data_IF_969325202686
#
_entry.id   IF_969325202686
#
_cell.length_a   1.000
_cell.length_b   1.000
_cell.length_c   1.000
_cell.angle_alpha   90.00
_cell.angle_beta   90.00
_cell.angle_gamma   90.00
#
_symmetry.space_group_name_H-M   'P 1'
#
loop_
_entity.id
_entity.type
_entity.pdbx_description
1 polymer ?
#
# COMPACT_ATOMS: atom_id res chain seq x y z
N UNK A 1 31.78 -17.19 37.88
CA UNK A 1 31.49 -16.21 37.01
C UNK A 1 31.36 -16.73 35.51
N UNK A 2 29.83 -16.90 35.16
CA UNK A 2 29.94 -17.69 33.87
C UNK A 2 29.92 -16.22 32.93
N UNK A 3 30.60 -16.00 32.20
CA UNK A 3 29.98 -14.77 30.86
C UNK A 3 29.17 -15.05 30.12
N UNK A 4 28.14 -14.68 30.04
CA UNK A 4 27.19 -14.71 29.06
C UNK A 4 28.11 -13.90 27.51
N UNK A 5 28.60 -14.81 26.70
CA UNK A 5 28.92 -14.90 25.34
C UNK A 5 26.91 -13.94 25.04
N UNK A 6 27.39 -12.93 24.11
CA UNK A 6 26.78 -12.23 23.40
C UNK A 6 25.97 -13.27 22.30
N UNK A 7 24.77 -14.20 22.71
CA UNK A 7 23.95 -14.84 21.85
C UNK A 7 24.28 -13.86 20.29
N UNK A 8 24.81 -14.34 19.27
CA UNK A 8 24.63 -13.66 18.01
C UNK A 8 23.48 -13.36 17.56
N UNK A 9 23.39 -12.08 17.21
CA UNK A 9 22.31 -11.80 16.11
C UNK A 9 21.23 -12.91 15.63
N UNK A 10 19.84 -12.94 16.05
CA UNK A 10 19.33 -13.69 15.36
C UNK A 10 19.28 -13.74 13.89
N UNK A 11 19.36 -14.67 13.11
CA UNK A 11 19.27 -14.70 11.88
C UNK A 11 17.78 -14.28 10.98
N UNK A 12 17.63 -13.41 10.54
CA UNK A 12 16.31 -13.70 10.07
C UNK A 12 16.04 -13.02 8.73
N UNK A 13 15.81 -14.39 7.70
CA UNK A 13 15.56 -13.68 6.33
C UNK A 13 14.04 -13.51 6.21
N UNK A 14 13.68 -12.43 5.04
CA UNK A 14 12.45 -11.47 4.41
C UNK A 14 11.91 -12.25 3.27
N UNK A 15 11.37 -13.20 3.09
CA UNK A 15 11.18 -13.24 1.65
C UNK A 15 10.05 -12.48 0.86
N UNK A 16 10.67 -11.90 -0.24
CA UNK A 16 9.66 -10.44 -0.79
C UNK A 16 10.50 -9.31 -0.22
N UNK A 17 11.14 -8.36 -1.11
CA UNK A 17 11.24 -6.66 -1.06
C UNK A 17 10.13 -6.07 -1.78
N UNK A 18 9.12 -6.06 -1.78
CA UNK A 18 7.72 -5.19 -1.69
C UNK A 18 8.20 -4.59 -0.56
N UNK A 19 6.91 -3.70 -0.56
CA UNK A 19 7.28 -2.27 0.49
C UNK A 19 7.09 -2.64 1.67
N UNK A 20 6.27 -3.80 2.43
CA UNK A 20 6.07 -5.02 3.50
C UNK A 20 7.45 -5.29 4.00
N UNK A 21 7.90 -5.98 2.93
CA UNK A 21 9.40 -6.94 3.29
C UNK A 21 10.62 -5.37 3.42
N UNK A 22 10.81 -4.77 2.66
CA UNK A 22 11.72 -3.77 2.84
C UNK A 22 11.37 -2.94 4.44
N UNK A 23 10.25 -2.57 4.81
CA UNK A 23 10.34 -1.91 6.27
C UNK A 23 10.14 -2.73 6.73
N UNK A 24 9.81 -4.46 7.07
CA UNK A 24 10.35 -5.33 7.80
C UNK A 24 11.98 -5.39 8.18
N UNK A 25 12.37 -5.17 6.64
CA UNK A 25 13.55 -5.46 6.67
C UNK A 25 14.53 -4.09 7.59
N UNK A 26 14.06 -3.08 7.06
CA UNK A 26 14.18 -1.97 7.91
C UNK A 26 14.15 -2.15 9.55
N UNK A 27 13.06 -2.00 10.21
CA UNK A 27 13.56 -2.36 11.22
C UNK A 27 14.14 -2.99 11.75
N UNK A 28 14.53 -4.90 11.03
CA UNK A 28 15.02 -5.70 12.06
C UNK A 28 16.60 -5.01 12.30
N UNK A 29 16.58 -4.23 10.81
CA UNK A 29 18.15 -4.21 10.72
C UNK A 29 18.70 -2.88 11.81
N UNK A 30 17.25 -1.73 11.75
CA UNK A 30 17.50 -1.07 13.07
C UNK A 30 17.41 -1.25 14.65
N UNK A 31 16.74 -2.47 14.91
CA UNK A 31 17.22 -3.19 16.08
C UNK A 31 18.10 -4.12 16.21
N UNK A 32 19.49 -4.14 14.75
CA UNK A 32 20.21 -4.74 14.78
C UNK A 32 20.73 -6.61 14.92
N UNK A 33 19.56 -6.85 14.08
CA UNK A 33 19.41 -8.23 13.65
C UNK A 33 20.48 -8.51 12.43
N UNK A 34 20.41 -9.76 12.50
CA UNK A 34 21.38 -10.21 10.87
C UNK A 34 20.13 -10.14 9.71
N UNK A 35 19.81 -9.78 8.87
CA UNK A 35 18.89 -9.91 8.10
C UNK A 35 19.50 -9.82 6.61
N UNK A 36 18.93 -11.49 5.93
CA UNK A 36 18.87 -11.28 4.71
C UNK A 36 17.59 -11.12 3.93
N UNK A 37 17.51 -10.33 2.57
CA UNK A 37 16.26 -10.31 2.08
C UNK A 37 16.24 -10.87 0.73
N UNK A 38 15.26 -11.98 0.35
CA UNK A 38 15.47 -12.48 -0.61
C UNK A 38 14.78 -11.89 -1.96
N UNK A 39 14.36 -11.73 -3.12
CA UNK A 39 13.99 -10.89 -4.08
C UNK A 39 14.01 -12.07 -5.26
N UNK A 40 12.58 -12.44 -6.07
CA UNK A 40 12.50 -13.82 -7.14
C UNK A 40 12.68 -12.39 -8.17
N UNK A 41 12.86 -11.08 -8.15
CA UNK A 41 12.99 -10.10 -8.84
C UNK A 41 14.05 -9.20 -8.82
N UNK A 42 13.78 -7.88 -9.95
CA UNK A 42 14.61 -7.05 -8.84
C UNK A 42 13.92 -5.97 -7.77
N UNK A 43 14.47 -5.50 -6.99
CA UNK A 43 13.57 -4.37 -6.58
C UNK A 43 13.20 -3.58 -6.72
N UNK A 44 11.96 -3.27 -6.73
CA UNK A 44 11.62 -1.82 -7.64
C UNK A 44 11.02 -2.73 -8.83
N UNK A 45 10.84 -3.68 -9.51
CA UNK A 45 9.75 -4.63 -10.19
C UNK A 45 8.66 -3.90 -10.25
N UNK A 46 8.14 -4.22 -11.34
CA UNK A 46 6.29 -3.63 -11.84
C UNK A 46 5.71 -5.14 -12.01
N UNK A 47 6.39 -6.00 -11.38
CA UNK A 47 4.89 -7.29 -11.43
C UNK A 47 4.23 -6.98 -10.41
N UNK A 48 4.69 -6.58 -8.94
CA UNK A 48 4.03 -6.67 -7.64
C UNK A 48 2.53 -5.87 -7.61
N UNK A 49 2.66 -5.50 -6.15
CA UNK A 49 1.67 -4.34 -5.92
C UNK A 49 2.32 -3.18 -5.09
N UNK A 50 3.95 -2.61 -5.24
CA UNK A 50 4.43 -2.13 -5.29
C UNK A 50 4.83 -0.80 -5.81
N UNK A 51 5.29 -1.13 -7.06
CA UNK A 51 5.29 -0.54 -8.18
C UNK A 51 4.54 0.72 -8.44
N UNK A 52 4.77 1.70 -9.37
CA UNK A 52 4.78 3.13 -9.67
C UNK A 52 4.74 4.20 -8.41
N UNK A 53 4.50 5.40 -9.06
CA UNK A 53 4.69 6.74 -8.13
C UNK A 53 4.42 6.69 -7.35
N UNK A 54 3.08 6.77 -7.01
CA UNK A 54 1.84 7.10 -6.02
C UNK A 54 1.26 5.92 -5.50
N UNK A 55 0.80 6.19 -4.13
CA UNK A 55 -0.58 5.49 -3.05
C UNK A 55 -0.77 6.86 -2.19
N UNK A 56 -2.07 6.43 -2.24
CA UNK A 56 -2.99 7.22 -1.55
C UNK A 56 -2.45 6.85 0.33
N UNK A 57 -2.47 8.10 0.80
CA UNK A 57 -2.64 8.31 2.47
C UNK A 57 -3.45 9.20 2.87
N UNK A 58 -3.96 8.28 3.87
CA UNK A 58 -5.29 9.16 4.19
C UNK A 58 -5.86 8.42 5.65
N UNK A 59 -6.42 9.20 6.65
CA UNK A 59 -7.58 8.87 7.38
C UNK A 59 -8.73 8.08 7.45
N UNK A 60 -9.31 8.71 6.28
CA UNK A 60 -10.63 8.45 5.81
C UNK A 60 -10.79 7.01 5.91
N UNK A 61 -11.53 6.25 6.75
CA UNK A 61 -12.05 4.56 6.92
C UNK A 61 -13.48 5.01 7.48
N UNK A 62 -14.36 4.31 7.48
CA UNK A 62 -15.51 3.92 8.18
C UNK A 62 -15.40 3.08 9.09
N UNK A 63 -14.00 2.55 9.70
CA UNK A 63 -13.27 1.90 10.51
C UNK A 63 -12.03 2.28 11.59
N UNK A 64 -12.48 2.49 13.20
CA UNK A 64 -11.68 3.06 13.67
C UNK A 64 -10.07 2.50 13.54
N UNK A 65 -10.08 1.35 13.54
CA UNK A 65 -9.03 0.46 13.66
C UNK A 65 -7.91 1.15 12.09
N UNK A 66 -8.71 0.85 10.99
CA UNK A 66 -7.68 1.45 10.08
C UNK A 66 -7.50 3.22 10.14
N UNK A 67 -8.05 3.46 10.93
CA UNK A 67 -7.79 5.08 11.68
C UNK A 67 -6.79 5.31 12.13
N UNK A 68 -6.92 4.56 13.50
CA UNK A 68 -5.81 4.77 14.06
C UNK A 68 -4.50 3.70 13.98
N UNK A 69 -4.68 2.99 13.03
CA UNK A 69 -3.54 2.58 12.19
C UNK A 69 -2.97 3.29 11.11
N UNK A 70 -3.71 4.10 10.93
CA UNK A 70 -3.17 5.26 9.48
C UNK A 70 -2.38 6.47 10.44
N UNK A 71 -3.12 7.04 11.80
CA UNK A 71 -2.27 7.57 12.73
C UNK A 71 -0.86 7.03 13.15
N UNK A 72 -0.93 5.94 13.47
CA UNK A 72 0.15 5.26 14.06
C UNK A 72 1.51 5.56 12.59
N UNK A 73 0.80 5.10 11.70
CA UNK A 73 2.08 4.90 10.30
C UNK A 73 2.74 6.78 9.96
N UNK A 74 2.04 7.76 10.21
CA UNK A 74 2.12 8.79 10.16
C UNK A 74 3.76 9.47 10.57
N UNK A 75 3.93 9.20 11.46
CA UNK A 75 4.93 9.27 12.75
C UNK A 75 6.04 8.62 11.77
N UNK A 76 5.85 7.33 11.46
CA UNK A 76 7.20 6.08 10.94
C UNK A 76 7.28 7.08 9.88
N UNK A 77 6.27 7.44 8.54
CA UNK A 77 6.84 7.54 7.71
C UNK A 77 7.56 8.92 7.29
N UNK A 78 7.22 10.09 8.47
CA UNK A 78 8.02 11.42 8.94
C UNK A 78 9.29 11.04 9.07
N UNK A 79 9.52 10.06 10.45
CA UNK A 79 10.99 9.74 10.47
C UNK A 79 11.83 8.84 9.09
N UNK A 80 11.13 7.98 8.52
CA UNK A 80 11.99 7.65 7.12
C UNK A 80 11.46 9.05 5.77
N UNK A 81 11.26 10.05 6.19
CA UNK A 81 11.64 11.35 5.43
C UNK A 81 12.69 11.51 5.93
N UNK A 82 12.31 12.02 7.76
CA UNK A 82 13.86 12.26 8.42
C UNK A 82 15.52 11.74 7.79
N UNK A 83 15.27 10.42 7.91
CA UNK A 83 16.25 9.73 7.65
C UNK A 83 17.03 9.50 5.92
N UNK A 84 15.68 9.42 5.57
CA UNK A 84 16.28 9.48 3.99
C UNK A 84 16.59 10.79 3.51
N UNK A 85 16.62 12.05 3.66
CA UNK A 85 16.23 13.16 3.25
C UNK A 85 15.15 13.15 1.69
N UNK A 86 14.41 12.33 1.59
CA UNK A 86 13.33 12.30 0.53
C UNK A 86 12.17 12.94 1.22
N UNK A 87 11.47 13.51 0.27
CA UNK A 87 9.96 13.95 0.73
C UNK A 87 9.40 12.49 0.22
N UNK A 88 8.62 12.63 1.13
CA UNK A 88 7.88 10.52 0.87
C UNK A 88 6.20 11.11 1.18
N UNK A 89 6.19 11.53 1.86
CA UNK A 89 4.16 12.18 1.80
C UNK A 89 4.35 13.41 1.01
N UNK A 90 3.41 14.31 0.14
CA UNK A 90 2.50 14.95 -0.16
C UNK A 90 1.46 15.00 0.55
N UNK A 91 0.16 16.08 1.19
CA UNK A 91 -0.83 15.89 1.77
C UNK A 91 -1.53 17.13 1.40
N UNK A 92 -2.01 17.11 0.15
CA UNK A 92 -2.92 18.42 -0.68
C UNK A 92 -4.37 17.99 0.06
N UNK A 93 -4.52 16.97 0.81
CA UNK A 93 -6.01 16.66 0.98
C UNK A 93 -6.54 15.26 0.23
N UNK A 94 -7.76 14.53 0.75
CA UNK A 94 -8.63 13.75 0.37
C UNK A 94 -9.70 14.60 0.48
N UNK A 95 -10.66 13.93 -0.71
CA UNK A 95 -12.32 14.21 -0.58
C UNK A 95 -12.64 12.47 -0.72
N UNK A 96 -13.68 12.45 0.07
CA UNK A 96 -14.69 11.52 0.43
C UNK A 96 -15.55 11.42 -0.24
N UNK A 97 -16.36 10.93 -1.22
CA UNK A 97 -17.77 11.00 -1.72
C UNK A 97 -18.35 9.93 -1.53
N UNK A 98 -19.69 10.04 -0.56
CA UNK A 98 -19.99 8.64 -0.38
C UNK A 98 -22.01 8.95 -0.66
N UNK A 99 -22.74 8.27 -0.90
CA UNK A 99 -23.93 8.31 -0.74
C UNK A 99 -24.63 8.19 0.07
N UNK A 100 -24.08 7.39 1.12
CA UNK A 100 -25.11 7.45 2.64
C UNK A 100 -24.36 8.18 3.81
N UNK A 101 -23.95 9.32 4.06
CA UNK A 101 -23.51 10.03 5.34
C UNK A 101 -23.02 9.20 6.50
N UNK A 102 -24.05 7.84 6.63
CA UNK A 102 -23.72 7.24 7.85
C UNK A 102 -22.92 6.06 7.39
N UNK A 103 -22.16 5.75 6.46
CA UNK A 103 -21.46 4.81 5.81
C UNK A 103 -20.09 5.56 5.76
N UNK A 104 -20.13 7.16 5.92
CA UNK A 104 -18.86 8.00 5.78
C UNK A 104 -17.87 7.79 6.59
N UNK A 105 -16.64 7.70 6.29
CA UNK A 105 -15.63 8.16 7.27
C UNK A 105 -15.36 8.83 8.64
N UNK A 106 -16.59 9.57 8.69
CA UNK A 106 -16.70 10.81 9.97
C UNK A 106 -16.79 9.98 10.93
N UNK A 107 -18.21 9.35 11.31
CA UNK A 107 -18.24 8.61 12.62
C UNK A 107 -16.84 7.93 13.63
N UNK A 108 -15.91 7.64 12.85
CA UNK A 108 -14.42 6.99 13.04
C UNK A 108 -13.69 7.96 12.94
N UNK A 109 -13.81 8.74 12.20
CA UNK A 109 -12.82 9.87 12.46
C UNK A 109 -12.93 10.80 13.63
N UNK A 110 -14.25 10.93 13.74
CA UNK A 110 -14.49 11.90 15.36
C UNK A 110 -13.91 11.12 16.48
N UNK A 111 -14.35 9.70 16.59
CA UNK A 111 -13.92 8.98 17.61
C UNK A 111 -12.43 8.89 17.52
N UNK A 112 -11.47 9.02 16.60
CA UNK A 112 -10.24 8.69 17.01
C UNK A 112 -9.82 10.48 16.66
N UNK A 113 -10.60 11.01 16.63
CA UNK A 113 -9.94 13.11 17.07
C UNK A 113 -9.43 13.30 15.19
N UNK A 114 -9.54 12.95 14.13
CA UNK A 114 -8.92 13.05 13.01
C UNK A 114 -9.67 14.27 12.49
N UNK A 115 -9.04 15.29 12.04
CA UNK A 115 -9.80 16.26 11.20
C UNK A 115 -10.37 16.21 10.19
N UNK A 116 -11.72 16.32 9.60
CA UNK A 116 -12.42 17.03 8.45
C UNK A 116 -13.24 18.25 8.64
N UNK A 117 -13.46 18.26 7.13
CA UNK A 117 -14.43 19.05 7.01
C UNK A 117 -15.91 18.05 6.11
N UNK A 118 -17.17 19.20 6.32
CA UNK A 118 -17.96 18.49 5.64
C UNK A 118 -18.64 19.62 4.07
N UNK A 119 -18.38 19.46 2.93
CA UNK A 119 -18.12 20.41 2.19
C UNK A 119 -19.43 20.45 0.79
N UNK A 120 -19.89 21.10 0.89
CA UNK A 120 -21.34 21.51 -0.49
C UNK A 120 -20.72 21.30 -1.80
N UNK A 121 -21.39 20.27 -2.61
CA UNK A 121 -20.78 20.67 -3.99
C UNK A 121 -20.25 21.36 -5.05
N UNK A 122 -20.60 22.58 -4.67
CA UNK A 122 -20.00 24.08 -5.07
C UNK A 122 -18.85 24.61 -4.64
N UNK A 123 -18.81 24.19 -3.02
CA UNK A 123 -17.52 24.19 -2.30
C UNK A 123 -16.34 23.62 -2.82
N UNK A 124 -16.66 22.08 -3.19
CA UNK A 124 -15.46 21.38 -3.52
C UNK A 124 -15.42 21.91 -4.71
N UNK A 125 -15.88 22.24 -5.50
CA UNK A 125 -15.70 22.69 -7.12
C UNK A 125 -14.64 23.54 -7.26
N UNK A 126 -15.61 24.55 -6.24
CA UNK A 126 -14.60 26.26 -6.37
C UNK A 126 -13.68 25.87 -5.65
N UNK A 127 -13.12 24.75 -4.61
CA UNK A 127 -11.87 24.73 -4.03
C UNK A 127 -10.82 24.05 -4.61
N UNK A 128 -11.50 23.14 -5.20
CA UNK A 128 -10.85 22.39 -5.93
C UNK A 128 -10.80 21.42 -7.53
N UNK A 129 -11.36 21.93 -7.91
CA UNK A 129 -11.70 21.52 -9.65
C UNK A 129 -12.15 20.61 -9.62
N UNK A 130 -12.75 19.88 -9.19
CA UNK A 130 -13.88 18.61 -8.78
C UNK A 130 -15.05 18.73 -8.41
N UNK A 131 -15.81 17.30 -9.47
CA UNK A 131 -16.94 17.53 -9.53
C UNK A 131 -17.59 16.04 -8.51
N UNK A 132 -18.61 16.60 -7.60
CA UNK A 132 -19.13 15.25 -6.70
C UNK A 132 -19.88 15.36 -7.84
N UNK A 133 -20.05 13.83 -7.21
CA UNK A 133 -21.23 12.97 -8.16
C UNK A 133 -23.17 13.14 -7.44
N UNK A 134 -23.96 13.10 -8.43
CA UNK A 134 -25.05 13.48 -8.23
C UNK A 134 -25.72 12.89 -6.66
N UNK A 135 -25.89 13.32 -5.95
CA UNK A 135 -26.72 12.73 -4.81
C UNK A 135 -25.72 12.31 -3.47
N UNK A 136 -24.61 12.72 -4.08
CA UNK A 136 -22.83 11.99 -2.89
C UNK A 136 -23.14 13.54 -1.95
N UNK A 137 -22.80 12.82 -0.97
CA UNK A 137 -21.96 13.81 0.02
C UNK A 137 -20.51 14.02 -0.10
N UNK A 138 -19.66 15.40 0.66
CA UNK A 138 -18.68 15.36 0.33
C UNK A 138 -17.70 15.71 1.74
N UNK A 139 -16.86 14.83 2.09
CA UNK A 139 -15.81 15.23 3.05
C UNK A 139 -14.67 15.19 3.07
N UNK A 140 -13.93 16.20 2.84
CA UNK A 140 -12.63 16.64 3.41
C UNK A 140 -11.64 16.53 4.27
N UNK A 141 -10.29 15.27 4.20
CA UNK A 141 -9.89 15.29 4.78
C UNK A 141 -8.58 15.95 4.53
N UNK A 142 -8.19 17.20 4.96
CA UNK A 142 -6.65 17.65 5.08
C UNK A 142 -5.46 16.73 5.21
N UNK A 143 -5.26 15.78 6.20
CA UNK A 143 -4.28 15.16 6.65
C UNK A 143 -3.95 14.24 5.54
N UNK A 144 -4.38 14.39 4.92
CA UNK A 144 -4.17 13.19 3.82
C UNK A 144 -3.61 13.46 2.22
N UNK A 145 -3.73 12.84 1.20
CA UNK A 145 -2.84 13.22 0.09
C UNK A 145 -1.89 11.72 -0.56
N UNK A 146 -0.96 11.72 -0.95
CA UNK A 146 0.00 10.36 -1.43
C UNK A 146 1.50 10.09 -0.48
N UNK A 147 1.55 9.18 -0.80
CA UNK A 147 2.98 8.65 -0.32
C UNK A 147 3.79 8.13 -1.71
N UNK A 148 4.86 8.98 -2.34
CA UNK A 148 5.76 8.66 -3.04
C UNK A 148 6.12 7.48 -2.83
N UNK A 149 5.59 6.33 -3.93
CA UNK A 149 5.86 4.65 -3.44
C UNK A 149 7.45 4.08 -3.69
N UNK A 150 7.52 4.85 -5.00
CA UNK A 150 8.90 4.12 -5.60
C UNK A 150 9.87 4.70 -4.20
N UNK A 151 10.08 6.37 -4.03
CA UNK A 151 11.30 6.81 -2.88
C UNK A 151 11.10 6.21 -1.72
N UNK A 152 9.81 5.75 -1.42
CA UNK A 152 9.14 5.15 -0.05
C UNK A 152 10.52 3.96 -0.13
N UNK A 153 10.01 3.05 -0.89
CA UNK A 153 10.97 1.29 -1.21
C UNK A 153 12.63 1.52 -1.11
N UNK A 154 12.73 2.97 -1.70
CA UNK A 154 13.98 3.01 -2.00
C UNK A 154 15.03 3.59 -0.77
N UNK A 155 14.23 4.06 0.17
CA UNK A 155 14.73 4.90 1.16
C UNK A 155 14.09 3.88 2.43
N UNK A 156 13.51 2.73 2.39
CA UNK A 156 13.58 1.20 3.17
C UNK A 156 14.49 0.75 2.96
N UNK A 157 14.65 0.55 1.44
CA UNK A 157 15.89 -0.21 1.15
C UNK A 157 17.39 0.09 1.80
N UNK A 158 17.44 1.07 1.09
CA UNK A 158 18.57 2.23 1.92
C UNK A 158 19.55 2.42 3.00
N UNK A 159 17.93 2.68 3.55
CA UNK A 159 18.03 2.96 5.53
C UNK A 159 18.53 0.47 6.15
N UNK A 160 17.75 -0.09 5.37
CA UNK A 160 18.72 -1.30 5.75
C UNK A 160 19.69 -1.86 5.63
N UNK A 161 20.20 -1.49 4.13
CA UNK A 161 21.06 -2.02 3.62
C UNK A 161 22.19 -1.04 4.40
N UNK A 162 22.27 0.62 4.65
CA UNK A 162 23.20 0.74 5.58
C UNK A 162 23.41 0.36 6.70
N UNK A 163 22.61 -0.51 7.46
CA UNK A 163 22.58 -1.14 8.96
C UNK A 163 23.31 -2.59 8.79
N UNK A 164 23.40 -2.99 7.41
CA UNK A 164 23.68 -3.80 7.30
C UNK A 164 23.20 -5.28 6.98
N UNK A 165 21.83 -5.08 6.74
CA UNK A 165 21.05 -6.00 5.60
C UNK A 165 21.51 -6.29 4.33
N UNK A 166 21.58 -7.88 4.10
CA UNK A 166 21.70 -8.17 3.03
C UNK A 166 20.62 -7.99 1.68
N UNK A 167 20.68 -8.29 0.74
CA UNK A 167 19.40 -7.92 -0.07
C UNK A 167 20.12 -8.88 -1.51
N UNK A 168 19.08 -10.05 -1.53
CA UNK A 168 19.71 -10.85 -2.78
C UNK A 168 18.45 -10.82 -3.87
N UNK A 169 19.16 -10.29 -4.65
CA UNK A 169 17.66 -10.30 -5.51
C UNK A 169 17.63 -11.03 -7.12
N UNK A 170 17.05 -11.53 -7.90
CA UNK A 170 16.79 -12.65 -8.79
C UNK A 170 16.89 -14.00 -8.19
N UNK A 171 16.55 -14.04 -7.36
CA UNK A 171 16.30 -15.03 -6.38
C UNK A 171 14.77 -15.83 -5.93
N UNK A 172 14.15 -17.00 -6.42
CA UNK A 172 13.42 -16.96 -5.75
C UNK A 172 13.36 -17.94 -4.81
N UNK A 173 12.95 -17.56 -3.84
CA UNK A 173 12.16 -19.37 -2.59
C UNK A 173 11.40 -20.04 -2.82
N UNK A 174 11.83 -21.14 -3.27
CA UNK A 174 10.46 -22.30 -3.45
C UNK A 174 10.16 -23.20 -2.42
N UNK A 175 10.50 -23.13 -1.59
CA UNK A 175 10.13 -23.44 -0.46
C UNK A 175 11.03 -23.36 1.19
N UNK A 176 10.24 -22.93 2.26
CA UNK A 176 10.47 -22.73 3.53
C UNK A 176 11.58 -22.84 3.84
N UNK A 177 11.77 -24.06 3.84
CA UNK A 177 13.26 -25.23 4.34
C UNK A 177 14.60 -24.90 3.73
N UNK A 178 14.17 -24.50 2.49
CA UNK A 178 15.51 -23.95 1.83
C UNK A 178 16.26 -22.74 2.21
N UNK A 179 15.44 -22.08 2.94
CA UNK A 179 15.82 -20.82 3.58
C UNK A 179 17.21 -20.94 5.42
N UNK A 180 18.25 -21.22 5.12
CA UNK A 180 18.84 -20.90 6.75
C UNK A 180 18.56 -19.32 6.94
N UNK A 181 17.91 -19.77 8.04
CA UNK A 181 17.42 -18.42 9.21
C UNK A 181 17.09 -19.42 10.25
N UNK A 182 16.93 -18.59 11.43
CA UNK A 182 16.02 -18.97 12.82
C UNK A 182 14.56 -18.44 12.44
N UNK A 183 14.36 -17.40 11.99
CA UNK A 183 13.15 -17.16 11.62
C UNK A 183 12.78 -16.31 9.99
N UNK A 184 11.68 -16.85 9.41
CA UNK A 184 11.48 -16.51 8.08
C UNK A 184 10.11 -15.53 8.02
N UNK A 185 10.36 -14.42 7.33
CA UNK A 185 9.29 -13.30 7.38
C UNK A 185 8.90 -13.31 5.87
N UNK A 186 7.48 -14.33 5.80
CA UNK A 186 7.11 -13.90 4.18
C UNK A 186 6.11 -12.88 4.16
N UNK A 187 6.68 -11.90 3.28
CA UNK A 187 5.95 -10.59 2.52
C UNK A 187 5.90 -10.53 1.04
N UNK A 188 5.96 -11.42 0.67
CA UNK A 188 6.06 -12.03 -1.16
C UNK A 188 4.69 -11.71 -1.46
N UNK A 189 3.74 -11.06 -1.08
CA UNK A 189 2.47 -10.15 -1.54
C UNK A 189 1.67 -11.60 -2.42
N UNK A 190 1.38 -11.09 -3.72
CA UNK A 190 0.45 -12.35 -4.32
C UNK A 190 1.30 -13.89 -4.44
N UNK A 191 2.64 -13.72 -4.58
CA UNK A 191 3.12 -15.16 -4.34
C UNK A 191 3.08 -15.93 -2.87
N UNK A 192 2.59 -15.47 -1.75
CA UNK A 192 2.92 -15.60 -0.26
C UNK A 192 2.24 -16.81 -0.14
N UNK A 193 1.09 -17.27 -0.56
CA UNK A 193 0.51 -18.31 -0.34
C UNK A 193 0.95 -19.76 -1.22
N UNK A 194 1.73 -19.60 -1.93
CA UNK A 194 2.37 -20.76 -3.24
C UNK A 194 2.95 -20.77 -2.14
N UNK A 195 4.03 -19.90 -1.57
CA UNK A 195 5.55 -20.34 -0.73
C UNK A 195 5.46 -20.63 1.02
N UNK A 196 4.22 -20.51 1.53
CA UNK A 196 3.41 -21.34 2.47
C UNK A 196 2.99 -22.19 2.33
N UNK A 197 2.06 -22.72 1.38
CA UNK A 197 1.71 -23.75 1.03
C UNK A 197 2.90 -25.14 1.29
N UNK A 198 4.32 -24.76 0.85
CA UNK A 198 5.77 -26.10 1.15
C UNK A 198 5.82 -26.26 2.69
N UNK A 199 5.25 -25.17 3.81
CA UNK A 199 5.20 -25.25 5.23
C UNK A 199 4.14 -25.85 5.65
N UNK A 200 2.87 -26.09 4.99
CA UNK A 200 2.04 -26.78 5.10
C UNK A 200 0.86 -25.58 6.02
N UNK A 201 1.36 -24.25 5.53
CA UNK A 201 0.39 -23.33 6.60
C UNK A 201 -0.62 -22.61 4.82
N UNK A 202 -1.52 -22.78 4.82
CA UNK A 202 -2.51 -22.01 4.36
C UNK A 202 -2.83 -20.54 4.59
N UNK A 203 -3.05 -19.77 3.39
CA UNK A 203 -3.09 -18.63 3.60
C UNK A 203 -4.20 -17.92 2.59
N UNK A 204 -5.61 -17.50 3.20
CA UNK A 204 -6.68 -17.84 2.54
C UNK A 204 -6.76 -16.15 1.89
N UNK A 205 -6.17 -16.22 1.05
CA UNK A 205 -5.70 -15.17 -0.29
C UNK A 205 -6.45 -15.21 -1.61
N UNK A 206 -6.83 -13.88 -2.49
CA UNK A 206 -6.84 -14.13 -4.23
C UNK A 206 -6.21 -13.41 -4.38
N UNK A 207 -5.01 -13.62 -5.37
CA UNK A 207 -4.80 -12.40 -6.07
C UNK A 207 -5.64 -11.71 -6.89
N UNK A 208 -5.60 -10.86 -7.35
CA UNK A 208 -6.37 -10.42 -8.28
C UNK A 208 -5.37 -9.44 -9.24
N UNK A 209 -5.99 -9.05 -10.69
CA UNK A 209 -5.27 -7.95 -11.79
C UNK A 209 -6.10 -6.79 -11.76
N UNK A 210 -5.72 -6.12 -11.29
CA UNK A 210 -6.22 -4.83 -11.44
C UNK A 210 -5.95 -3.70 -12.19
N UNK A 211 -6.53 -2.95 -13.02
CA UNK A 211 -6.33 -2.00 -14.12
C UNK A 211 -6.43 -0.82 -13.40
N UNK A 212 -5.28 0.06 -13.76
CA UNK A 212 -5.10 1.74 -13.69
C UNK A 212 -5.08 2.36 -14.58
N UNK A 213 -5.52 3.60 -14.70
CA UNK A 213 -5.59 4.58 -15.49
C UNK A 213 -4.74 6.19 -15.33
N UNK A 214 -4.39 6.78 -16.61
CA UNK A 214 -3.16 7.92 -16.17
C UNK A 214 -4.09 9.30 -17.11
N UNK A 215 -3.89 10.09 -16.55
CA UNK A 215 -4.78 11.10 -17.13
C UNK A 215 -4.11 12.64 -17.07
N UNK A 216 -3.83 13.61 -18.22
CA UNK A 216 -3.00 14.71 -17.70
C UNK A 216 -3.69 15.64 -17.26
N UNK A 217 -3.60 15.80 -16.14
CA UNK A 217 -4.21 16.87 -15.16
C UNK A 217 -2.67 17.54 -14.77
N UNK A 218 -3.24 19.14 -15.29
CA UNK A 218 -2.31 20.30 -14.48
C UNK A 218 -2.40 20.61 -13.06
N UNK A 219 -1.95 20.94 -12.26
CA UNK A 219 -2.24 21.70 -11.04
C UNK A 219 -2.01 20.22 -9.84
N UNK A 220 -2.30 20.46 -8.47
CA UNK A 220 -2.22 18.79 -7.30
C UNK A 220 -3.50 18.87 -6.87
N UNK A 221 -4.28 18.38 -7.54
CA UNK A 221 -5.67 17.88 -6.48
C UNK A 221 -5.34 17.47 -5.53
N UNK A 222 -6.45 17.36 -4.49
CA UNK A 222 -6.52 16.16 -3.76
C UNK A 222 -6.81 14.86 -4.05
N UNK A 223 -6.76 13.92 -3.13
CA UNK A 223 -7.03 12.62 -4.00
C UNK A 223 -8.39 12.19 -3.06
N UNK A 224 -8.80 11.53 -4.25
CA UNK A 224 -10.66 11.34 -4.35
C UNK A 224 -10.77 9.71 -3.82
N UNK A 225 -11.83 9.12 -3.06
CA UNK A 225 -12.41 8.33 -3.04
C UNK A 225 -13.50 8.36 -3.42
N UNK A 226 -14.11 7.49 -4.24
CA UNK A 226 -15.80 7.35 -4.09
C UNK A 226 -16.58 6.08 -4.29
N UNK A 227 -17.10 5.77 -3.35
CA UNK A 227 -17.74 4.70 -2.93
C UNK A 227 -18.88 4.19 -4.23
N UNK A 228 -19.13 3.46 -4.59
CA UNK A 228 -20.35 3.48 -6.06
C UNK A 228 -20.92 2.04 -5.44
N UNK A 229 -22.47 2.09 -5.78
CA UNK A 229 -23.23 0.81 -5.39
C UNK A 229 -22.50 -0.14 -5.62
N UNK A 230 -23.08 -1.41 -4.70
CA UNK A 230 -22.46 -2.94 -4.66
C UNK A 230 -20.83 -3.09 -4.52
N UNK A 231 -20.03 -1.84 -3.53
CA UNK A 231 -19.14 -2.20 -2.90
C UNK A 231 -17.31 -1.86 -3.79
N UNK A 232 -17.64 -1.11 -5.29
CA UNK A 232 -16.95 -1.13 -6.11
C UNK A 232 -16.83 0.80 -5.73
N UNK A 233 -15.71 0.73 -5.77
CA UNK A 233 -14.96 1.94 -5.54
C UNK A 233 -14.21 2.79 -6.66
N UNK A 234 -14.21 4.46 -6.71
CA UNK A 234 -13.20 4.92 -7.81
C UNK A 234 -12.39 5.54 -6.91
N UNK A 235 -11.01 5.29 -7.31
CA UNK A 235 -9.72 6.40 -6.99
C UNK A 235 -9.47 6.89 -7.42
N UNK A 236 -8.78 8.56 -7.24
CA UNK A 236 -7.98 9.02 -7.80
C UNK A 236 -7.02 9.90 -7.48
N UNK A 237 -5.51 9.83 -7.45
CA UNK A 237 -4.47 10.52 -7.02
C UNK A 237 -4.04 11.37 -8.09
N UNK A 238 -2.86 12.32 -7.42
CA UNK A 238 -1.33 12.53 -8.04
C UNK A 238 -0.79 11.79 -8.41
N UNK A 239 -0.57 12.15 -9.62
CA UNK A 239 0.66 11.06 -10.80
C UNK A 239 1.87 12.08 -11.01
N UNK A 240 3.23 12.27 -10.72
CA UNK A 240 4.02 13.19 -11.16
C UNK A 240 4.36 13.13 -12.75
N UNK A 241 4.36 12.16 -13.12
CA UNK A 241 4.79 12.21 -14.66
C UNK A 241 3.10 12.22 -15.52
N UNK A 242 1.75 12.06 -15.21
CA UNK A 242 1.02 12.10 -15.57
C UNK A 242 -0.12 12.99 -15.74
N UNK A 243 0.20 13.50 -14.24
CA UNK A 243 -0.89 14.46 -13.18
C UNK A 243 -1.74 13.95 -12.23
N UNK A 244 -2.45 12.78 -12.83
CA UNK A 244 -3.36 11.92 -12.49
C UNK A 244 -3.54 10.56 -12.60
N UNK A 245 -3.72 9.70 -11.19
CA UNK A 245 -3.66 7.93 -11.72
C UNK A 245 -5.30 7.98 -10.61
N UNK A 246 -5.89 7.54 -11.95
CA UNK A 246 -7.00 6.64 -11.50
C UNK A 246 -7.42 4.69 -11.60
N UNK A 247 -8.19 4.62 -10.76
CA UNK A 247 -8.54 3.16 -10.81
C UNK A 247 -9.97 3.15 -10.32
N UNK A 248 -10.37 2.04 -10.58
CA UNK A 248 -11.51 0.94 -9.74
C UNK A 248 -10.96 -0.06 -9.36
N UNK A 249 -11.51 0.10 -7.43
CA UNK A 249 -11.03 -0.56 -6.74
C UNK A 249 -11.74 -2.01 -7.08
N UNK A 250 -11.01 -3.05 -6.75
CA UNK A 250 -11.48 -4.49 -6.55
C UNK A 250 -12.24 -4.48 -8.02
N UNK A 251 -12.05 -4.42 -9.17
CA UNK A 251 -12.48 -4.44 -10.19
C UNK A 251 -11.90 -5.54 -11.25
N UNK A 252 -10.94 -6.24 -10.85
CA UNK A 252 -9.94 -6.95 -11.43
C UNK A 252 -10.54 -8.21 -11.39
N UNK A 253 -10.29 -9.30 -11.82
CA UNK A 253 -10.63 -10.47 -11.97
C UNK A 253 -9.03 -11.79 -11.07
N UNK A 254 -9.59 -12.32 -10.54
CA UNK A 254 -8.63 -13.35 -10.21
C UNK A 254 -7.81 -13.83 -11.52
N UNK A 255 -6.53 -14.20 -10.89
CA UNK A 255 -5.02 -14.37 -11.42
C UNK A 255 -3.82 -15.11 -10.96
N UNK A 256 -3.41 -15.56 -11.60
CA UNK A 256 -2.12 -16.64 -11.40
C UNK A 256 -1.22 -14.90 -11.66
N UNK A 257 -0.68 -15.19 -10.45
CA UNK A 257 0.74 -13.55 -10.26
C UNK A 257 1.63 -14.06 -11.24
N UNK A 258 2.10 -15.37 -11.83
CA UNK A 258 3.27 -15.01 -12.82
C UNK A 258 2.60 -14.82 -13.73
N UNK A 259 1.80 -14.96 -14.61
CA UNK A 259 1.11 -14.31 -15.63
C UNK A 259 0.98 -12.51 -15.65
N UNK A 260 1.34 -12.30 -16.73
CA UNK A 260 1.31 -10.68 -17.13
C UNK A 260 -0.24 -10.81 -18.42
N UNK A 261 -0.73 -9.51 -18.04
CA UNK A 261 -1.48 -9.20 -19.14
C UNK A 261 -1.63 -7.77 -19.46
N UNK A 262 -2.15 -7.28 -20.23
CA UNK A 262 -2.37 -5.96 -20.70
C UNK A 262 -3.25 -5.18 -20.02
N UNK A 263 -4.03 -3.96 -19.51
CA UNK A 263 -5.04 -3.25 -18.70
C UNK A 263 -6.12 -3.73 -19.84
N UNK A 264 -7.58 -4.00 -18.94
CA UNK A 264 -8.54 -4.87 -19.15
C UNK A 264 -9.24 -3.45 -20.18
N UNK A 265 -9.94 -3.08 -20.97
CA UNK A 265 -10.34 -1.82 -21.81
C UNK A 265 -11.34 -1.37 -21.92
N UNK A 266 -12.25 -2.37 -20.92
CA UNK A 266 -13.83 -2.05 -20.39
C UNK A 266 -13.14 -1.29 -19.68
N UNK A 267 -12.70 -1.69 -18.30
CA UNK A 267 -12.94 -1.34 -17.10
C UNK A 267 -11.60 0.33 -17.10
N UNK A 268 -11.07 0.21 -18.34
CA UNK A 268 -10.35 1.61 -18.55
C UNK A 268 -11.00 2.63 -19.62
N UNK A 269 -12.22 1.74 -19.85
CA UNK A 269 -13.46 2.93 -20.35
C UNK A 269 -14.32 3.49 -19.37
N UNK A 270 -14.30 2.54 -18.62
CA UNK A 270 -15.28 2.92 -17.19
C UNK A 270 -14.10 3.67 -16.08
N UNK A 271 -13.19 3.89 -16.15
CA UNK A 271 -11.90 4.96 -15.60
C UNK A 271 -12.48 6.43 -15.92
N UNK A 272 -12.16 6.30 -17.56
CA UNK A 272 -11.76 7.39 -18.27
C UNK A 272 -13.09 8.34 -18.45
N UNK A 273 -14.67 7.32 -18.14
CA UNK A 273 -15.72 8.07 -18.41
C UNK A 273 -15.98 8.71 -16.68
N UNK A 274 -15.64 7.97 -15.81
CA UNK A 274 -15.85 8.69 -14.24
C UNK A 274 -14.51 10.01 -14.00
N UNK A 275 -13.04 9.58 -14.87
CA UNK A 275 -12.82 10.89 -14.67
C UNK A 275 -12.83 12.06 -15.55
N UNK A 276 -13.76 12.26 -16.71
CA UNK A 276 -13.52 13.28 -17.46
C UNK A 276 -15.04 13.95 -16.85
N UNK A 277 -16.10 13.24 -16.02
CA UNK A 277 -16.88 13.71 -15.66
C UNK A 277 -16.56 14.42 -14.13
N UNK A 278 -15.58 13.95 -13.88
CA UNK A 278 -14.85 14.68 -12.10
C UNK A 278 -14.14 15.57 -12.32
N UNK A 279 -13.03 15.33 -13.29
CA UNK A 279 -11.80 16.54 -13.26
C UNK A 279 -12.28 17.33 -14.66
N UNK A 280 -11.45 18.74 -14.76
CA UNK A 280 -11.37 19.13 -15.89
C UNK A 280 -9.76 18.74 -16.32
N UNK A 281 -9.91 17.65 -17.28
CA UNK A 281 -8.86 17.01 -18.02
C UNK A 281 -8.13 17.77 -19.16
N UNK A 282 -6.97 17.94 -19.62
CA UNK A 282 -6.12 18.83 -20.00
C UNK A 282 -6.17 18.23 -21.51
N UNK A 283 -6.09 17.37 -21.86
CA UNK A 283 -6.85 15.87 -22.84
C UNK A 283 -7.78 15.22 -22.48
N UNK A 284 -8.82 14.82 -23.40
CA UNK A 284 -9.46 13.75 -23.83
C UNK A 284 -9.32 12.26 -23.19
N UNK A 285 -9.66 11.44 -22.38
CA UNK A 285 -9.24 10.41 -22.30
C UNK A 285 -7.60 9.96 -21.61
N UNK A 286 -7.56 8.54 -21.46
CA UNK A 286 -5.98 8.29 -21.05
C UNK A 286 -4.91 8.75 -21.39
N UNK A 287 -3.83 8.81 -21.18
CA UNK A 287 -2.53 9.14 -21.64
C UNK A 287 -1.91 7.85 -21.59
N UNK A 288 -2.36 6.83 -20.54
CA UNK A 288 -1.62 5.59 -20.52
C UNK A 288 -2.35 4.95 -19.67
N UNK A 289 -2.10 3.47 -19.28
CA UNK A 289 -2.71 2.40 -18.52
C UNK A 289 -1.83 1.62 -17.86
N UNK A 290 -2.09 1.03 -16.93
CA UNK A 290 -0.97 0.06 -16.23
C UNK A 290 -1.76 -1.19 -15.55
N UNK A 291 -1.33 -2.52 -15.00
CA UNK A 291 -1.99 -3.14 -13.99
C UNK A 291 -1.11 -3.45 -12.71
N UNK A 292 -1.64 -3.62 -11.45
CA UNK A 292 -1.15 -3.79 -10.77
C UNK A 292 -2.04 -4.83 -9.68
N UNK A 293 -1.03 -5.90 -9.06
CA UNK A 293 -2.02 -7.32 -8.53
C UNK A 293 -2.36 -6.57 -7.14
N UNK A 294 -3.60 -6.76 -6.73
CA UNK A 294 -3.93 -6.98 -5.35
C UNK A 294 -3.95 -8.22 -4.39
N UNK A 295 -3.68 -8.60 -3.54
CA UNK A 295 -3.63 -9.64 -2.34
C UNK A 295 -4.98 -9.50 -1.57
N UNK A 296 -5.97 -10.07 -2.16
CA UNK A 296 -6.96 -9.78 -1.01
C UNK A 296 -7.64 -11.25 -0.15
N UNK A 297 -7.84 -10.32 0.79
CA UNK A 297 -8.44 -11.57 2.16
C UNK A 297 -10.01 -11.09 2.00
N UNK A 298 -10.92 -12.12 2.05
CA UNK A 298 -12.55 -11.45 2.34
C UNK A 298 -12.94 -10.84 3.08
N UNK A 299 -12.32 -10.53 4.09
CA UNK A 299 -12.74 -9.00 5.12
C UNK A 299 -12.25 -7.99 4.91
N UNK A 300 -10.69 -8.01 4.06
CA UNK A 300 -9.86 -6.65 3.89
C UNK A 300 -8.79 -6.58 4.96
N UNK A 301 -8.75 -7.55 6.23
CA UNK A 301 -8.02 -7.91 7.25
C UNK A 301 -6.64 -8.21 6.66
N UNK A 302 -5.38 -7.58 7.41
CA UNK A 302 -4.24 -7.73 7.35
C UNK A 302 -4.19 -9.26 8.01
N UNK A 303 -2.84 -9.88 7.72
CA UNK A 303 -2.97 -11.46 8.06
C UNK A 303 -1.17 -11.11 8.70
N UNK A 304 -0.89 -10.83 10.21
CA UNK A 304 0.24 -10.83 10.49
C UNK A 304 0.17 -11.86 12.08
N UNK A 305 0.59 -12.57 11.37
CA UNK A 305 1.18 -13.74 12.81
C UNK A 305 2.25 -14.47 12.85
N UNK A 306 2.35 -15.06 14.07
CA UNK A 306 3.99 -16.24 13.60
C UNK A 306 3.29 -17.47 14.06
N UNK A 307 3.57 -18.48 13.44
CA UNK A 307 3.57 -19.92 13.03
C UNK A 307 5.08 -20.56 13.38
N UNK A 308 5.62 -21.13 14.41
CA UNK A 308 6.84 -21.43 14.74
C UNK A 308 7.81 -20.12 14.16
N UNK A 309 8.27 -20.96 13.36
CA UNK A 309 9.98 -20.12 12.72
C UNK A 309 9.10 -19.28 11.80
N UNK A 310 7.74 -19.21 11.25
CA UNK A 310 7.65 -18.59 10.14
C UNK A 310 6.58 -17.39 10.36
N UNK A 311 7.12 -16.18 10.12
CA UNK A 311 6.28 -14.49 10.60
C UNK A 311 5.61 -14.64 8.99
N UNK A 312 4.39 -14.50 8.77
CA UNK A 312 3.85 -14.15 7.57
C UNK A 312 2.93 -12.56 7.73
N UNK A 313 3.21 -11.89 7.03
CA UNK A 313 2.90 -10.41 6.68
C UNK A 313 2.38 -10.38 5.06
N UNK A 314 0.80 -10.75 5.23
CA UNK A 314 -0.16 -10.18 4.30
C UNK A 314 -0.70 -8.81 4.55
N UNK A 315 -0.33 -8.07 3.97
CA UNK A 315 -1.15 -6.65 4.27
C UNK A 315 -0.92 -5.73 3.01
N UNK A 316 -2.13 -6.57 2.30
CA UNK A 316 -2.79 -5.61 0.88
C UNK A 316 -4.06 -5.23 1.09
N UNK A 317 -4.82 -6.10 0.48
CA UNK A 317 -6.43 -5.99 -0.25
C UNK A 317 -6.85 -4.61 -0.76
N UNK A 318 -5.47 -4.47 -1.41
CA UNK A 318 -5.62 -2.73 -2.36
C UNK A 318 -5.12 -1.65 -1.43
N UNK A 319 -5.46 -1.83 -0.04
CA UNK A 319 -5.22 -0.36 0.83
C UNK A 319 -3.70 -0.39 1.90
N UNK A 320 -3.16 -1.87 1.95
CA UNK A 320 -1.83 -1.93 2.44
C UNK A 320 -0.75 -0.72 2.68
N UNK A 321 -0.07 -0.47 1.63
CA UNK A 321 1.13 0.38 0.96
C UNK A 321 1.56 1.47 2.34
N UNK A 322 0.35 2.20 2.87
CA UNK A 322 0.37 3.19 3.68
C UNK A 322 0.58 3.16 4.97
N UNK A 323 0.17 1.71 5.41
CA UNK A 323 0.64 1.00 6.55
C UNK A 323 2.20 0.76 6.95
N UNK A 324 2.98 0.77 6.10
CA UNK A 324 4.34 0.22 5.87
C UNK A 324 5.24 0.33 6.95
N UNK A 325 5.21 1.43 8.23
CA UNK A 325 6.32 1.48 8.70
C UNK A 325 6.03 0.73 9.92
N UNK A 326 4.54 0.63 10.32
CA UNK A 326 3.66 0.10 11.26
C UNK A 326 3.22 -1.47 10.97
N UNK A 327 3.32 -1.85 9.74
CA UNK A 327 3.37 -3.24 9.75
C UNK A 327 4.72 -3.72 9.89
N UNK A 328 5.53 -3.19 8.82
CA UNK A 328 7.33 -3.47 9.24
C UNK A 328 7.35 -3.25 10.52
N UNK A 329 7.20 -2.61 10.87
CA UNK A 329 7.58 -2.61 12.91
C UNK A 329 6.92 -4.15 13.77
N UNK A 330 5.30 -3.94 13.35
CA UNK A 330 5.00 -5.38 13.75
C UNK A 330 5.17 -6.14 13.45
N UNK A 331 6.07 -6.75 11.89
CA UNK A 331 6.53 -7.82 11.45
C UNK A 331 7.60 -8.26 12.10
N UNK A 332 8.49 -7.07 12.22
CA UNK A 332 9.98 -7.11 13.22
C UNK A 332 9.87 -7.93 14.35
N UNK A 333 8.84 -7.58 14.89
CA UNK A 333 8.52 -7.48 16.74
C UNK A 333 7.97 -8.43 16.79
N UNK A 334 6.99 -9.46 15.76
CA UNK A 334 7.02 -11.09 15.81
C UNK A 334 7.92 -11.66 15.38
N UNK A 335 8.99 -10.96 14.22
CA UNK A 335 10.34 -12.19 14.16
C UNK A 335 10.89 -12.34 15.29
N UNK A 336 11.10 -11.07 16.36
CA UNK A 336 11.98 -11.19 17.58
C UNK A 336 11.42 -11.90 18.84
N UNK A 337 10.30 -11.84 18.74
CA UNK A 337 9.72 -12.42 20.23
C UNK A 337 8.40 -12.25 20.84
#
# INVERSE_FOLDING_TARGET
>A
MRLFGKRGADRVAVVGAGVMGLATAHALASDGRDVTVYEQFEVGHNRGSSHGATRIFRFAYPNEHWVRMAQEALPGWRALEEESGETLLELPGLLEFSTDPDKSSRDALDACGAPYELLEPADVEARFSVNVPPGMTALFQPDAGVVYAERAQRAFLRGAQGRGAKIEQGVRVDSIDDVDAEVVVVTGGAWAQQLLATAGIALPVVPTRETIAYFRLEGKPPSVVAEIANGHGFYALKDPVHGLKVGRHKAGPPTDPDLQAAPDPEIVTEIAKWTGERFQLAEPGPAAADTCLYTNTMDERFILERRGRVVIGSACSGHGFKFAPVVGARLAALATG
#
